data_IF_917423193464
#
_entry.id   IF_917423193464
#
_cell.length_a   1.000
_cell.length_b   1.000
_cell.length_c   1.000
_cell.angle_alpha   90.00
_cell.angle_beta   90.00
_cell.angle_gamma   90.00
#
_symmetry.space_group_name_H-M   'P 1'
#
loop_
_entity.id
_entity.type
_entity.pdbx_description
1 polymer ?
#
# COMPACT_ATOMS: atom_id res chain seq x y z
N UNK A 1 -15.65 0.00 -28.61
CA UNK A 1 -15.31 0.91 -27.10
C UNK A 1 -15.01 2.30 -27.41
N UNK A 2 -15.40 3.48 -27.39
CA UNK A 2 -14.84 4.73 -27.83
C UNK A 2 -13.59 5.12 -27.44
N UNK A 3 -12.44 5.47 -27.74
CA UNK A 3 -11.48 5.84 -26.77
C UNK A 3 -11.05 6.84 -25.66
N UNK A 4 -12.04 7.54 -25.76
CA UNK A 4 -12.73 8.75 -24.68
C UNK A 4 -12.83 8.30 -23.67
N UNK A 5 -13.47 6.65 -23.71
CA UNK A 5 -14.12 6.05 -22.74
C UNK A 5 -12.72 5.12 -21.84
N UNK A 6 -11.76 4.85 -22.37
CA UNK A 6 -10.64 4.00 -22.12
C UNK A 6 -9.63 4.82 -21.10
N UNK A 7 -9.22 6.15 -22.65
CA UNK A 7 -8.28 6.70 -21.24
C UNK A 7 -9.01 7.34 -20.29
N UNK A 8 -10.28 7.80 -20.07
CA UNK A 8 -11.22 8.09 -18.50
C UNK A 8 -11.03 7.26 -17.38
N UNK A 9 -10.97 5.93 -17.86
CA UNK A 9 -10.97 4.25 -16.54
C UNK A 9 -9.40 4.31 -16.76
N UNK A 10 -8.17 4.77 -17.53
CA UNK A 10 -6.84 4.99 -16.99
C UNK A 10 -6.61 5.89 -16.16
N UNK A 11 -7.19 7.05 -16.14
CA UNK A 11 -7.13 8.53 -15.40
C UNK A 11 -7.12 8.21 -14.05
N UNK A 12 -8.81 7.34 -13.88
CA UNK A 12 -9.45 6.73 -12.51
C UNK A 12 -8.40 6.00 -11.62
N UNK A 13 -8.01 4.76 -12.81
CA UNK A 13 -6.91 3.60 -12.24
C UNK A 13 -5.84 4.33 -11.52
N UNK A 14 -4.91 5.57 -12.54
CA UNK A 14 -3.62 6.08 -11.91
C UNK A 14 -4.03 6.96 -10.67
N UNK A 15 -5.58 7.73 -10.57
CA UNK A 15 -5.76 8.39 -9.51
C UNK A 15 -5.99 7.58 -8.37
N UNK A 16 -6.84 6.15 -8.20
CA UNK A 16 -6.59 5.43 -7.20
C UNK A 16 -5.37 4.83 -6.98
N UNK A 17 -4.37 4.84 -7.77
CA UNK A 17 -2.84 4.07 -7.61
C UNK A 17 -2.39 5.19 -6.42
N UNK A 18 -2.37 6.39 -6.56
CA UNK A 18 -1.69 7.50 -5.78
C UNK A 18 -2.20 7.25 -4.57
N UNK A 19 -3.71 7.16 -4.89
CA UNK A 19 -4.40 6.91 -3.16
C UNK A 19 -3.70 5.55 -2.28
N UNK A 20 -3.41 4.96 -2.92
CA UNK A 20 -2.81 3.25 -2.21
C UNK A 20 -1.29 4.04 -1.81
N UNK A 21 -0.25 4.38 -2.99
CA UNK A 21 0.73 4.56 -2.72
C UNK A 21 1.37 5.49 -1.66
N UNK A 22 0.21 6.69 -1.30
CA UNK A 22 0.81 7.92 -0.95
C UNK A 22 1.04 7.40 0.67
N UNK A 23 -0.21 6.54 1.54
CA UNK A 23 -0.12 6.02 2.65
C UNK A 23 1.41 5.27 2.79
N UNK A 24 1.06 4.08 1.71
CA UNK A 24 2.96 3.18 1.73
C UNK A 24 4.06 3.91 1.77
N UNK A 25 4.03 5.39 1.19
CA UNK A 25 5.43 6.04 1.70
C UNK A 25 5.23 6.96 3.00
N UNK A 26 4.03 7.01 3.16
CA UNK A 26 3.89 7.79 4.97
C UNK A 26 4.39 6.62 6.12
N UNK A 27 4.00 5.22 5.94
CA UNK A 27 4.16 4.18 6.59
C UNK A 27 5.94 3.45 6.70
N UNK A 28 6.55 4.10 5.08
CA UNK A 28 8.02 3.84 5.20
C UNK A 28 8.71 5.02 5.83
N UNK A 29 8.37 6.38 5.71
CA UNK A 29 8.89 7.30 6.31
C UNK A 29 8.82 7.63 7.85
N UNK A 30 7.62 7.05 8.36
CA UNK A 30 7.50 6.94 9.93
C UNK A 30 8.30 5.84 10.45
N UNK A 31 8.54 4.58 9.59
CA UNK A 31 9.76 3.76 10.16
C UNK A 31 11.03 4.24 10.02
N UNK A 32 11.39 5.03 9.39
CA UNK A 32 12.83 5.81 9.17
C UNK A 32 13.04 6.76 10.26
N UNK A 33 11.83 7.33 10.62
CA UNK A 33 11.99 8.25 11.55
C UNK A 33 11.86 7.48 13.11
N UNK A 34 11.56 6.15 13.21
CA UNK A 34 10.99 5.78 14.71
C UNK A 34 9.79 6.68 15.39
N UNK A 35 9.09 6.58 14.46
CA UNK A 35 7.65 7.02 14.92
C UNK A 35 6.81 5.53 15.49
N UNK A 36 6.21 6.12 16.83
CA UNK A 36 5.18 5.23 17.79
C UNK A 36 4.93 3.95 17.32
N UNK A 37 4.83 2.93 17.60
CA UNK A 37 3.83 1.92 16.97
C UNK A 37 2.91 2.24 16.71
N UNK A 38 1.88 2.80 17.65
CA UNK A 38 0.09 3.57 17.12
C UNK A 38 0.67 4.19 15.92
N UNK A 39 1.20 5.10 15.68
CA UNK A 39 1.70 6.14 14.47
C UNK A 39 1.41 5.32 13.11
N UNK A 40 2.49 4.41 13.22
CA UNK A 40 2.71 3.29 12.18
C UNK A 40 1.36 2.61 12.12
N UNK A 41 0.77 2.27 13.18
CA UNK A 41 -0.29 0.94 12.92
C UNK A 41 -1.57 1.60 11.98
N UNK A 42 -2.01 3.14 12.53
CA UNK A 42 -2.84 4.03 11.45
C UNK A 42 -2.45 4.44 10.58
N UNK A 43 -1.25 5.03 10.11
CA UNK A 43 -1.13 4.99 8.42
C UNK A 43 -0.74 3.52 7.59
N UNK A 44 -0.54 2.32 8.10
CA UNK A 44 -0.97 0.69 7.53
C UNK A 44 -2.06 0.63 7.39
N UNK A 45 -3.04 0.96 8.53
CA UNK A 45 -4.36 0.77 8.14
C UNK A 45 -4.95 1.47 7.11
N UNK A 46 -4.77 2.57 6.99
CA UNK A 46 -4.98 3.35 5.79
C UNK A 46 -4.74 2.85 4.66
N UNK A 47 -3.39 2.70 4.52
CA UNK A 47 -3.21 2.43 3.28
C UNK A 47 -3.63 0.99 3.13
N UNK A 48 -3.85 -0.29 3.95
CA UNK A 48 -4.51 -1.33 3.66
C UNK A 48 -6.20 -1.07 3.02
N UNK A 49 -6.63 0.01 4.08
CA UNK A 49 -8.15 0.55 3.61
C UNK A 49 -8.37 1.07 2.35
N UNK A 50 -7.72 1.79 1.60
CA UNK A 50 -7.51 2.18 0.15
C UNK A 50 -7.48 0.57 -0.76
N UNK A 51 -6.53 0.33 -0.33
CA UNK A 51 -6.35 -1.18 -1.28
C UNK A 51 -7.50 -2.13 -1.49
N UNK A 52 -8.33 -2.09 0.15
CA UNK A 52 -9.56 -3.18 -0.01
C UNK A 52 -10.54 -2.35 -1.32
N UNK A 53 -10.56 -0.96 -0.88
CA UNK A 53 -11.54 -0.23 -1.97
C UNK A 53 -11.04 -0.22 -3.29
N UNK A 54 -9.92 -0.32 -3.62
CA UNK A 54 -9.75 -0.40 -5.09
C UNK A 54 -10.17 -1.75 -5.04
N UNK A 55 -9.39 -2.95 -4.41
CA UNK A 55 -10.18 -4.32 -5.00
C UNK A 55 -11.54 -5.03 -5.17
N UNK A 56 -12.12 -3.59 -4.83
CA UNK A 56 -13.64 -3.88 -4.81
C UNK A 56 -14.31 -2.88 -6.29
N UNK A 57 -12.92 -2.12 -6.81
CA UNK A 57 -13.14 -2.06 -8.28
C UNK A 57 -12.69 -2.35 -9.22
N UNK A 58 -11.41 -3.08 -8.78
CA UNK A 58 -10.57 -3.88 -9.90
C UNK A 58 -10.04 -5.33 -9.23
N UNK A 59 -10.13 -6.42 -9.29
CA UNK A 59 -9.70 -7.18 -8.42
C UNK A 59 -8.18 -7.88 -9.06
N UNK A 60 -6.84 -7.29 -8.40
CA UNK A 60 -5.83 -8.16 -8.99
C UNK A 60 -5.14 -9.09 -8.00
N UNK A 61 -4.92 -10.50 -8.78
CA UNK A 61 -4.59 -11.71 -7.34
C UNK A 61 -3.50 -10.52 -6.31
N UNK A 62 -2.28 -10.50 -6.97
CA UNK A 62 -0.80 -10.12 -6.29
C UNK A 62 -1.53 -8.96 -5.63
N UNK A 63 -2.60 -8.38 -5.41
CA UNK A 63 -3.19 -6.66 -4.42
C UNK A 63 -3.92 -8.00 -3.60
N UNK A 64 -4.60 -8.90 -3.77
CA UNK A 64 -5.15 -9.78 -2.55
C UNK A 64 -3.90 -10.15 -1.79
N UNK A 65 -2.95 -10.81 -2.27
CA UNK A 65 -1.68 -11.13 -1.45
C UNK A 65 -1.02 -10.59 -0.77
N UNK A 66 -1.06 -9.03 -0.92
CA UNK A 66 -0.79 -7.96 -0.74
C UNK A 66 -1.70 -7.38 0.92
N UNK A 67 -2.79 -7.41 0.61
CA UNK A 67 -4.20 -7.13 1.66
C UNK A 67 -3.84 -8.04 2.29
N UNK A 68 -3.63 -9.11 2.44
CA UNK A 68 -3.83 -10.19 3.44
C UNK A 68 -1.90 -10.06 4.13
N UNK A 69 -1.18 -10.19 3.58
CA UNK A 69 0.06 -9.93 4.48
C UNK A 69 -0.22 -8.18 5.47
N UNK A 70 -0.40 -7.40 4.45
CA UNK A 70 -0.90 -6.06 5.27
C UNK A 70 -1.85 -6.22 6.91
N UNK A 71 -2.55 -7.27 6.56
CA UNK A 71 -3.74 -7.77 7.57
C UNK A 71 -2.92 -8.43 8.78
N UNK A 72 -2.20 -9.34 8.27
CA UNK A 72 -1.13 -10.06 9.16
C UNK A 72 0.03 -9.03 10.35
N UNK A 73 0.18 -8.15 9.28
CA UNK A 73 1.22 -7.06 9.68
C UNK A 73 0.58 -6.13 10.87
N UNK A 74 -0.45 -5.58 10.82
CA UNK A 74 -1.35 -4.95 11.45
C UNK A 74 -1.94 -5.64 12.86
N UNK A 75 -2.05 -6.81 12.24
CA UNK A 75 -2.57 -8.26 13.81
C UNK A 75 -1.49 -8.42 14.73
N UNK A 76 -0.37 -8.11 14.37
CA UNK A 76 1.30 -8.64 14.79
C UNK A 76 1.25 -7.09 15.88
N UNK A 77 0.98 -6.16 15.05
CA UNK A 77 1.49 -4.44 15.34
C UNK A 77 0.47 -4.31 16.44
N UNK A 78 -0.55 -4.63 16.62
CA UNK A 78 -2.08 -4.54 17.46
C UNK A 78 -1.47 -5.13 19.27
N UNK A 79 -0.46 -5.97 19.26
CA UNK A 79 -0.32 -7.01 20.09
C UNK A 79 1.06 -6.21 20.71
N UNK A 80 1.71 -5.03 20.27
CA UNK A 80 2.51 -4.44 20.73
C UNK A 80 2.34 -3.32 21.86
N UNK A 81 3.20 -2.52 22.25
CA UNK A 81 3.24 -1.56 23.07
C UNK A 81 2.85 -0.56 22.15
N UNK A 82 2.04 0.00 22.33
CA UNK A 82 1.36 1.53 21.52
C UNK A 82 2.70 2.68 21.37
N UNK A 83 3.03 2.77 22.84
CA UNK A 83 3.69 4.08 22.88
C UNK A 83 5.58 3.42 22.59
N UNK A 84 5.56 2.63 22.01
CA UNK A 84 7.30 1.90 22.09
C UNK A 84 7.53 2.33 20.44
N UNK A 85 8.88 1.93 20.14
CA UNK A 85 9.19 2.17 18.79
C UNK A 85 10.00 1.07 18.46
N UNK A 86 9.85 0.61 16.77
CA UNK A 86 10.64 -1.11 16.46
C UNK A 86 11.98 -0.44 16.81
N UNK A 87 12.54 -1.83 16.93
CA UNK A 87 13.97 -1.75 16.73
C UNK A 87 14.69 -1.29 14.93
N UNK A 88 16.29 -0.92 15.31
CA UNK A 88 16.70 -0.86 13.71
C UNK A 88 16.37 -1.65 13.15
N UNK A 89 16.97 -3.06 13.40
CA UNK A 89 16.65 -4.21 12.43
C UNK A 89 14.97 -4.79 12.23
N UNK A 90 14.21 -4.61 13.02
CA UNK A 90 12.93 -5.40 12.51
C UNK A 90 12.24 -3.53 11.87
N UNK A 91 12.20 -2.39 11.85
CA UNK A 91 12.33 -1.33 10.83
C UNK A 91 12.82 -1.35 9.72
N UNK A 92 14.28 -2.18 9.39
CA UNK A 92 14.74 -1.72 8.69
C UNK A 92 13.74 -3.27 7.58
N UNK A 93 13.61 -4.18 7.91
CA UNK A 93 12.95 -5.43 7.49
C UNK A 93 11.60 -5.18 6.81
N UNK A 94 10.46 -4.20 8.16
CA UNK A 94 9.12 -3.60 7.56
C UNK A 94 9.89 -2.48 6.23
N UNK A 95 10.48 -2.00 6.14
CA UNK A 95 10.45 -1.15 4.97
C UNK A 95 11.14 -1.82 4.00
N UNK A 96 11.64 -3.07 3.77
CA UNK A 96 11.84 -3.70 2.48
C UNK A 96 10.92 -4.58 2.24
N UNK A 97 10.11 -5.15 3.40
CA UNK A 97 8.79 -5.70 3.01
C UNK A 97 8.01 -4.90 2.14
N UNK A 98 7.59 -3.93 3.02
CA UNK A 98 6.91 -2.58 2.37
C UNK A 98 7.28 -2.03 1.14
N UNK A 99 8.33 -1.70 0.76
CA UNK A 99 8.80 -1.16 -0.54
C UNK A 99 8.75 -2.26 -1.51
N UNK A 100 8.49 -3.29 -1.72
CA UNK A 100 8.52 -4.87 -2.53
C UNK A 100 7.08 -4.81 -2.53
N UNK A 101 6.10 -4.04 -1.51
CA UNK A 101 4.93 -4.38 -2.01
C UNK A 101 4.17 -2.65 -2.72
N UNK A 102 5.01 -2.04 -2.39
CA UNK A 102 4.83 -0.32 -2.80
C UNK A 102 5.02 -0.75 -4.44
N UNK A 103 6.19 -1.58 -5.22
CA UNK A 103 6.80 -1.59 -5.87
C UNK A 103 5.79 -2.44 -6.95
N UNK A 104 4.97 -3.54 -6.59
CA UNK A 104 4.26 -4.46 -6.73
C UNK A 104 3.00 -3.85 -7.50
N UNK A 105 2.67 -2.61 -6.84
CA UNK A 105 1.45 -1.95 -6.54
C UNK A 105 1.99 -0.82 -8.31
N UNK A 106 2.74 -0.27 -7.87
CA UNK A 106 3.15 0.46 -9.16
C UNK A 106 3.73 -0.15 -10.47
N UNK A 107 4.07 -1.12 -10.54
CA UNK A 107 3.98 -1.81 -11.86
C UNK A 107 2.87 -2.21 -12.47
N UNK A 108 1.71 -2.81 -11.60
CA UNK A 108 0.90 -2.85 -11.91
C UNK A 108 0.03 -1.67 -12.18
N UNK A 109 0.02 -0.93 -11.78
CA UNK A 109 -0.29 0.25 -12.18
C UNK A 109 0.26 0.76 -13.61
N UNK A 110 1.42 0.45 -14.01
CA UNK A 110 1.99 1.13 -14.88
C UNK A 110 1.65 -0.15 -16.21
N UNK A 111 1.45 -1.24 -15.76
CA UNK A 111 1.48 -1.73 -17.06
C UNK A 111 0.44 -1.98 -17.72
N UNK A 112 -0.61 -1.57 -17.25
CA UNK A 112 -2.07 -1.19 -17.44
C UNK A 112 -2.44 -0.41 -18.19
N UNK A 113 -1.27 0.91 -17.65
CA UNK A 113 -1.17 2.20 -18.37
C UNK A 113 -0.89 2.01 -20.05
N UNK A 114 0.22 1.05 -19.95
CA UNK A 114 1.19 0.63 -21.53
C UNK A 114 -0.38 -0.42 -22.26
N UNK A 115 -0.67 -0.95 -22.02
CA UNK A 115 -1.64 -1.97 -22.58
C UNK A 115 -2.48 -1.31 -23.01
N UNK A 116 -2.55 0.32 -23.13
CA UNK A 116 -3.96 0.55 -23.85
C UNK A 116 -3.68 1.98 -24.61
N UNK A 117 -2.33 1.93 -25.10
CA UNK A 117 -1.95 2.68 -26.31
C UNK A 117 -1.01 2.16 -27.53
#
# INVERSE_FOLDING_TARGET
MSEEKVTEEIKRFQELAVKILIPMDLVINRLHRRDTVRSLYFALADSRERLIQFLNIKKITEFVAINLQMNQLLNKITKLDQDSHFSESESLKLIITISEWRSLIYNAVVSMTKDGI
#
